data_IF_731058054483
#
_entry.id   IF_731058054483
#
_cell.length_a   1.000
_cell.length_b   1.000
_cell.length_c   1.000
_cell.angle_alpha   90.00
_cell.angle_beta   90.00
_cell.angle_gamma   90.00
#
_symmetry.space_group_name_H-M   'P 1'
#
loop_
_entity.id
_entity.type
_entity.pdbx_description
1 polymer ?
#
# COMPACT_ATOMS: atom_id res chain seq x y z
N UNK A 1 -0.49 -2.19 25.59
CA UNK A 1 -1.66 -1.96 26.21
C UNK A 1 -3.38 -1.18 25.06
N UNK A 2 -4.15 -2.21 24.85
CA UNK A 2 -5.11 -1.53 24.09
C UNK A 2 -6.00 -0.24 24.81
N UNK A 3 -6.40 -0.55 25.76
CA UNK A 3 -6.91 0.64 26.76
C UNK A 3 -5.67 1.72 27.30
N UNK A 4 -4.88 2.04 26.55
CA UNK A 4 -4.63 3.64 27.11
C UNK A 4 -5.11 4.80 27.74
N UNK A 5 -4.47 5.14 29.13
CA UNK A 5 -5.04 6.45 29.25
C UNK A 5 -6.41 6.84 29.06
N UNK A 6 -7.51 5.48 29.24
CA UNK A 6 -8.93 5.71 28.72
C UNK A 6 -8.89 5.72 27.29
N UNK A 7 -8.38 5.92 26.24
CA UNK A 7 -8.41 5.85 24.91
C UNK A 7 -7.90 4.24 24.58
N UNK A 8 -8.64 3.79 23.32
CA UNK A 8 -8.26 2.30 22.84
C UNK A 8 -7.39 3.00 21.82
N UNK A 9 -6.30 2.86 22.04
CA UNK A 9 -4.71 2.29 20.94
C UNK A 9 -5.30 1.92 19.84
N UNK A 10 -6.33 0.45 19.18
CA UNK A 10 -6.83 0.12 17.97
C UNK A 10 -7.57 1.43 17.20
N UNK A 11 -7.90 2.08 17.89
CA UNK A 11 -9.36 2.94 16.97
C UNK A 11 -8.32 3.98 16.86
N UNK A 12 -7.59 4.63 17.79
CA UNK A 12 -5.86 5.57 17.18
C UNK A 12 -5.30 4.79 15.86
N UNK A 13 -4.87 3.97 16.08
CA UNK A 13 -4.04 3.61 15.01
C UNK A 13 -4.35 3.39 13.74
N UNK A 14 -6.34 3.15 13.70
CA UNK A 14 -6.96 3.07 12.41
C UNK A 14 -7.34 4.65 11.97
N UNK A 15 -7.39 5.26 12.82
CA UNK A 15 -7.71 6.49 12.46
C UNK A 15 -6.41 7.44 12.38
N UNK A 16 -5.34 7.00 12.25
CA UNK A 16 -3.98 7.76 12.09
C UNK A 16 -3.30 6.58 10.91
N UNK A 17 -3.79 5.67 10.57
CA UNK A 17 -3.33 4.94 9.74
C UNK A 17 -1.91 5.41 8.81
N UNK A 18 -2.36 7.04 8.28
CA UNK A 18 -1.10 6.99 7.54
C UNK A 18 0.38 7.57 8.23
N UNK A 19 0.24 8.32 9.79
CA UNK A 19 1.31 8.54 10.69
C UNK A 19 2.28 7.41 10.36
N UNK A 20 1.36 6.34 10.95
CA UNK A 20 1.32 5.22 11.37
C UNK A 20 1.81 3.97 9.99
N UNK A 21 1.95 4.13 9.16
CA UNK A 21 1.93 3.64 7.62
C UNK A 21 4.09 2.86 7.32
N UNK A 22 4.94 3.53 8.74
CA UNK A 22 6.16 3.20 8.17
C UNK A 22 6.77 2.78 9.19
N UNK A 23 5.76 2.26 10.05
CA UNK A 23 5.81 2.16 11.69
C UNK A 23 5.58 0.24 11.68
N UNK A 24 5.81 -0.43 12.24
CA UNK A 24 5.61 -1.56 12.47
C UNK A 24 4.93 -1.76 14.30
N UNK A 25 3.53 -2.34 14.28
CA UNK A 25 3.10 -2.39 15.98
C UNK A 25 3.11 -3.94 16.34
N UNK A 26 3.48 -4.07 17.40
CA UNK A 26 3.39 -5.23 17.97
C UNK A 26 2.34 -4.70 19.11
N UNK A 27 0.84 -5.26 19.20
CA UNK A 27 -0.25 -5.07 20.16
C UNK A 27 0.06 -6.43 21.19
N UNK A 28 0.24 -5.63 22.42
CA UNK A 28 0.60 -6.73 23.74
C UNK A 28 -0.79 -6.14 24.61
N UNK A 29 -1.99 -7.52 25.15
CA UNK A 29 -2.95 -6.91 25.65
C UNK A 29 -3.42 -8.16 27.10
N UNK A 30 -3.68 -8.22 27.86
CA UNK A 30 -4.24 -8.75 28.99
C UNK A 30 -5.75 -9.93 28.42
N UNK A 31 -6.73 -9.14 27.45
CA UNK A 31 -7.67 -9.78 27.11
C UNK A 31 -7.98 -10.26 25.75
N UNK A 32 -8.72 -11.19 25.56
CA UNK A 32 -8.80 -11.53 23.88
C UNK A 32 -9.70 -10.44 23.42
N UNK A 33 -9.10 -9.70 22.39
CA UNK A 33 -9.53 -8.61 21.68
C UNK A 33 -10.57 -9.42 20.78
N UNK A 34 -11.75 -8.67 20.19
CA UNK A 34 -12.31 -9.03 18.76
C UNK A 34 -11.68 -8.54 17.78
N UNK A 35 -11.27 -9.48 17.21
CA UNK A 35 -9.99 -10.26 16.30
C UNK A 35 -10.39 -9.24 14.75
N UNK A 36 -11.43 -8.84 14.35
CA UNK A 36 -11.84 -8.15 13.00
C UNK A 36 -11.03 -6.80 12.88
N UNK A 37 -11.42 -6.04 14.43
CA UNK A 37 -10.43 -4.81 14.19
C UNK A 37 -9.00 -4.65 13.99
N UNK A 38 -8.62 -5.58 14.19
CA UNK A 38 -6.78 -6.02 14.19
C UNK A 38 -6.69 -6.47 12.82
N UNK A 39 -7.39 -6.99 12.10
CA UNK A 39 -7.43 -7.08 10.80
C UNK A 39 -7.62 -5.45 9.81
N UNK A 40 -7.52 -4.62 9.96
CA UNK A 40 -7.28 -3.31 9.69
C UNK A 40 -6.64 -2.34 9.92
N UNK A 41 -5.79 -2.92 10.41
CA UNK A 41 -4.21 -2.77 10.83
C UNK A 41 -3.09 -3.44 9.85
N UNK A 42 -2.72 -3.07 8.94
CA UNK A 42 -1.85 -3.65 7.84
C UNK A 42 -0.52 -4.06 8.63
N UNK A 43 -0.20 -3.93 9.27
CA UNK A 43 1.39 -4.17 10.75
C UNK A 43 1.16 -3.93 11.71
N UNK A 44 0.25 -5.02 12.01
CA UNK A 44 0.34 -5.18 14.02
C UNK A 44 0.07 -6.91 13.73
N UNK A 45 1.36 -6.90 14.96
CA UNK A 45 1.38 -8.68 15.44
C UNK A 45 0.45 -8.06 17.30
N UNK A 46 -0.16 -9.28 16.90
CA UNK A 46 -1.27 -9.53 18.57
C UNK A 46 -0.44 -10.24 18.98
N UNK A 47 -0.07 -10.09 20.53
CA UNK A 47 0.09 -10.98 21.62
C UNK A 47 -1.20 -11.25 22.47
N UNK A 48 -1.05 -11.99 23.29
CA UNK A 48 -1.95 -11.86 24.97
C UNK A 48 -1.31 -12.14 25.72
N UNK A 49 -1.27 -11.30 26.32
CA UNK A 49 -0.15 -11.03 27.77
C UNK A 49 -0.39 -12.68 28.70
N UNK A 50 -1.16 -13.67 29.21
CA UNK A 50 -1.23 -14.63 29.68
C UNK A 50 -0.57 -16.25 28.88
N UNK A 51 -0.34 -15.94 27.67
CA UNK A 51 0.06 -16.89 27.24
C UNK A 51 1.20 -16.39 26.04
N UNK A 52 2.21 -15.88 26.61
CA UNK A 52 3.07 -14.68 25.99
C UNK A 52 4.41 -15.67 26.38
N UNK A 53 5.28 -16.45 25.66
CA UNK A 53 6.85 -16.22 26.34
C UNK A 53 7.77 -15.88 25.43
N UNK A 54 8.61 -15.69 25.20
CA UNK A 54 9.56 -15.51 25.10
C UNK A 54 10.11 -15.64 23.06
N UNK A 55 9.48 -16.55 23.31
CA UNK A 55 9.56 -16.95 21.45
C UNK A 55 8.84 -16.69 21.04
N UNK A 56 7.48 -16.66 21.79
CA UNK A 56 6.42 -15.65 20.76
C UNK A 56 6.81 -13.92 20.78
N UNK A 57 7.20 -13.62 21.44
CA UNK A 57 7.89 -12.13 21.17
C UNK A 57 8.85 -11.88 20.62
N UNK A 58 10.06 -13.16 20.50
CA UNK A 58 10.94 -13.05 20.03
C UNK A 58 10.24 -13.11 18.05
N UNK A 59 9.71 -14.11 18.05
CA UNK A 59 9.17 -14.28 16.76
C UNK A 59 8.09 -13.33 16.34
N UNK A 60 7.19 -12.21 16.72
CA UNK A 60 6.55 -10.98 16.88
C UNK A 60 7.84 -10.13 15.98
N UNK A 61 8.95 -9.73 16.51
CA UNK A 61 9.97 -8.65 16.50
C UNK A 61 10.57 -9.20 15.27
N UNK A 62 11.02 -10.31 15.07
CA UNK A 62 11.70 -10.82 13.60
C UNK A 62 10.69 -10.52 12.30
N UNK A 63 9.29 -11.09 13.01
CA UNK A 63 8.63 -10.57 11.62
C UNK A 63 8.40 -9.07 11.59
N UNK A 64 8.30 -8.13 12.41
CA UNK A 64 8.14 -6.64 12.33
C UNK A 64 9.22 -6.04 11.40
N UNK A 65 10.41 -6.75 11.66
CA UNK A 65 11.30 -6.13 11.24
C UNK A 65 11.86 -6.87 9.83
N UNK A 66 11.70 -8.17 9.35
CA UNK A 66 11.47 -8.94 8.25
C UNK A 66 10.47 -7.84 7.70
N UNK A 67 9.49 -7.16 7.54
CA UNK A 67 8.25 -6.53 7.00
C UNK A 67 8.75 -4.98 6.98
N UNK A 68 9.37 -4.13 7.76
CA UNK A 68 10.43 -3.10 7.61
C UNK A 68 11.66 -3.22 6.62
N UNK A 69 12.26 -4.84 6.77
CA UNK A 69 13.71 -4.12 5.31
C UNK A 69 12.58 -5.07 4.23
N UNK A 70 11.83 -5.83 4.19
CA UNK A 70 11.24 -6.07 2.70
C UNK A 70 10.41 -4.28 2.12
N UNK A 71 9.85 -3.62 3.34
CA UNK A 71 9.44 -2.31 2.45
C UNK A 71 11.05 -1.57 2.45
N UNK A 72 11.99 -1.40 3.04
CA UNK A 72 13.14 -1.06 2.64
C UNK A 72 13.78 -1.31 1.18
N UNK A 73 13.56 -3.20 1.20
CA UNK A 73 14.14 -3.06 0.04
C UNK A 73 13.29 -2.48 -1.49
N UNK A 74 11.78 -2.66 -1.50
CA UNK A 74 11.12 -2.18 -2.13
C UNK A 74 11.21 -0.04 -2.50
N UNK A 75 12.45 0.10 -1.61
CA UNK A 75 12.52 1.54 -2.56
C UNK A 75 13.33 1.78 -3.89
N UNK A 76 12.59 2.39 -4.66
CA UNK A 76 12.92 2.33 -6.05
C UNK A 76 13.73 3.82 -6.02
N UNK A 77 14.38 4.81 -6.69
CA UNK A 77 15.16 5.53 -7.21
C UNK A 77 14.75 6.41 -8.20
N UNK A 78 13.61 7.24 -8.18
CA UNK A 78 13.02 8.45 -9.20
C UNK A 78 14.19 9.48 -9.64
N UNK A 79 14.84 9.43 -10.83
CA UNK A 79 15.82 10.77 -10.99
C UNK A 79 14.18 11.58 -11.42
N UNK A 80 14.08 12.83 -10.70
CA UNK A 80 13.22 14.19 -10.74
C UNK A 80 14.41 15.41 -11.43
N UNK A 81 14.16 15.36 -12.63
CA UNK A 81 15.42 16.70 -12.94
C UNK A 81 17.19 16.18 -12.45
N UNK A 82 17.25 17.11 -11.66
CA UNK A 82 19.06 17.08 -10.98
C UNK A 82 18.47 16.06 -9.26
N UNK A 83 17.23 16.32 -9.02
CA UNK A 83 17.58 15.31 -7.84
C UNK A 83 17.18 14.20 -7.97
N UNK A 84 17.06 13.09 -6.90
CA UNK A 84 17.24 11.84 -6.99
C UNK A 84 15.80 11.60 -5.76
N UNK A 85 14.96 11.07 -6.05
CA UNK A 85 14.20 10.43 -4.97
C UNK A 85 13.99 9.18 -4.68
N UNK A 86 14.39 8.58 -3.40
CA UNK A 86 13.83 7.41 -3.14
C UNK A 86 12.48 6.98 -2.19
N UNK A 87 11.66 6.74 -3.45
CA UNK A 87 10.08 6.34 -2.89
C UNK A 87 9.89 4.81 -2.62
N UNK A 88 8.89 4.47 -2.02
CA UNK A 88 8.50 3.35 -1.91
C UNK A 88 7.48 3.14 -2.72
N UNK A 89 7.73 1.79 -3.76
CA UNK A 89 6.93 0.99 -4.25
C UNK A 89 5.44 1.55 -4.58
N UNK A 90 5.08 0.54 -3.16
CA UNK A 90 4.01 0.39 -2.26
C UNK A 90 2.90 1.68 -2.33
N UNK A 91 3.76 2.53 -2.02
CA UNK A 91 3.26 3.84 -1.47
C UNK A 91 2.57 4.88 -2.96
N UNK A 92 3.10 4.08 -4.13
CA UNK A 92 2.32 4.65 -4.89
C UNK A 92 1.01 4.11 -5.69
N UNK A 93 0.18 5.00 -5.73
CA UNK A 93 -1.33 4.86 -6.07
C UNK A 93 -1.74 4.54 -7.30
N UNK A 94 -1.03 5.36 -8.39
CA UNK A 94 -1.42 5.26 -9.46
C UNK A 94 -0.22 5.97 -10.36
N UNK A 95 -0.07 5.68 -11.73
CA UNK A 95 0.86 6.71 -12.69
C UNK A 95 0.50 7.12 -13.86
N UNK A 96 0.53 8.35 -14.23
CA UNK A 96 -0.19 8.76 -15.74
C UNK A 96 0.99 9.04 -16.06
N UNK A 97 0.65 9.67 -17.88
CA UNK A 97 1.23 10.58 -18.72
C UNK A 97 0.76 12.01 -18.79
N UNK A 98 1.94 12.66 -18.35
CA UNK A 98 1.36 14.35 -19.34
C UNK A 98 2.56 14.66 -19.51
N UNK A 99 2.82 15.27 -21.06
CA UNK A 99 3.30 15.99 -21.90
C UNK A 99 4.80 15.29 -21.68
N UNK A 100 4.79 14.14 -22.05
CA UNK A 100 5.94 13.40 -22.27
C UNK A 100 6.49 12.84 -20.86
N UNK A 101 6.12 13.22 -20.10
CA UNK A 101 6.83 13.05 -18.05
C UNK A 101 5.80 11.91 -17.78
N UNK A 102 6.10 11.58 -17.09
CA UNK A 102 5.31 10.70 -15.89
C UNK A 102 4.88 11.40 -14.78
N UNK A 103 3.62 11.43 -14.06
CA UNK A 103 3.62 11.82 -12.87
C UNK A 103 3.00 10.90 -12.05
N UNK A 104 4.00 10.94 -10.34
CA UNK A 104 3.58 9.40 -10.16
C UNK A 104 2.59 9.91 -8.84
N UNK A 105 1.79 9.28 -8.67
CA UNK A 105 0.67 9.80 -7.53
C UNK A 105 0.85 8.55 -6.17
N UNK A 106 1.25 9.62 -4.70
CA UNK A 106 1.48 8.84 -3.82
C UNK A 106 0.09 8.66 -2.46
N UNK A 107 0.43 8.04 -1.82
CA UNK A 107 -0.81 7.70 -0.70
C UNK A 107 -1.02 9.09 0.22
N UNK A 108 0.46 9.41 0.35
CA UNK A 108 0.65 10.99 0.94
C UNK A 108 -0.28 12.02 0.47
N UNK A 109 -0.60 11.99 -0.93
CA UNK A 109 -1.25 12.92 -1.77
C UNK A 109 -0.20 13.74 -2.67
N UNK A 110 1.24 13.30 -2.02
CA UNK A 110 2.33 13.92 -3.19
C UNK A 110 2.59 13.64 -4.48
N UNK A 111 2.56 13.86 -5.24
CA UNK A 111 2.99 13.87 -7.03
C UNK A 111 4.29 14.02 -7.12
N UNK A 112 5.15 13.04 -7.98
CA UNK A 112 6.55 13.26 -8.32
C UNK A 112 6.46 12.93 -10.11
N UNK A 113 6.65 14.33 -10.65
CA UNK A 113 7.18 14.73 -12.30
C UNK A 113 8.30 14.06 -12.44
N UNK A 114 8.70 12.86 -13.47
CA UNK A 114 9.83 12.62 -13.78
C UNK A 114 9.79 12.12 -15.30
N UNK A 115 10.93 12.75 -16.31
CA UNK A 115 11.00 12.31 -17.65
C UNK A 115 11.18 10.95 -17.96
N UNK A 116 10.35 10.17 -18.27
CA UNK A 116 9.93 8.44 -18.42
C UNK A 116 8.76 8.30 -19.05
N UNK A 117 9.02 7.37 -20.21
CA UNK A 117 7.72 6.57 -21.28
C UNK A 117 7.53 5.68 -19.62
N UNK A 118 5.90 5.84 -19.66
CA UNK A 118 5.50 4.69 -18.85
C UNK A 118 5.67 3.32 -18.76
N UNK A 119 6.15 2.87 -20.64
CA UNK A 119 6.41 1.65 -21.09
C UNK A 119 7.57 1.18 -20.16
N UNK A 120 8.83 2.25 -20.13
CA UNK A 120 9.95 1.98 -19.40
C UNK A 120 10.00 1.89 -18.03
N UNK A 121 9.17 3.07 -17.45
CA UNK A 121 9.15 2.75 -16.16
C UNK A 121 8.27 1.29 -15.69
N UNK A 122 7.59 1.13 -16.09
CA UNK A 122 6.16 -0.23 -15.76
C UNK A 122 7.64 -1.81 -15.81
N UNK A 123 8.51 -1.40 -16.54
CA UNK A 123 9.62 -2.63 -16.48
C UNK A 123 10.30 -2.77 -15.34
N UNK A 124 10.02 -1.63 -14.23
CA UNK A 124 10.77 -1.88 -13.04
C UNK A 124 9.87 -1.79 -11.72
N UNK A 125 8.92 -2.25 -12.12
CA UNK A 125 7.63 -1.94 -11.52
C UNK A 125 7.21 -3.21 -10.64
N UNK A 126 6.79 -3.78 -9.46
CA UNK A 126 6.33 -4.80 -9.40
C UNK A 126 5.17 -5.34 -9.71
N UNK A 127 4.54 -6.97 -9.98
CA UNK A 127 3.25 -7.34 -10.98
C UNK A 127 2.09 -6.91 -10.04
N UNK A 128 1.96 -6.12 -9.32
CA UNK A 128 1.01 -5.75 -8.65
C UNK A 128 0.04 -4.23 -9.30
N UNK A 129 1.38 -3.69 -10.57
CA UNK A 129 1.30 -2.18 -11.03
C UNK A 129 0.57 -2.87 -12.53
N UNK A 130 -1.23 -2.39 -13.06
CA UNK A 130 -1.60 -2.95 -13.82
C UNK A 130 -1.78 -1.76 -14.92
N UNK A 131 -1.40 -1.95 -16.17
CA UNK A 131 -1.39 -1.07 -16.92
C UNK A 131 -3.11 -0.87 -17.64
N UNK A 132 -3.53 -0.32 -17.36
CA UNK A 132 -5.36 -0.06 -17.61
C UNK A 132 -5.51 1.18 -18.78
N UNK A 133 -4.42 1.98 -19.00
CA UNK A 133 -5.08 2.93 -20.38
C UNK A 133 -3.73 2.70 -21.07
N UNK A 134 -3.59 3.55 -22.00
CA UNK A 134 -2.13 3.54 -22.91
C UNK A 134 -1.81 5.05 -21.99
N UNK A 135 -2.32 5.79 -20.86
CA UNK A 135 -1.68 6.64 -20.35
C UNK A 135 -1.50 6.62 -18.59
N UNK A 136 -2.24 5.35 -18.69
CA UNK A 136 -2.38 4.67 -17.09
C UNK A 136 -2.03 3.59 -16.38
N UNK A 137 -1.43 3.74 -15.06
CA UNK A 137 -1.14 2.61 -14.53
C UNK A 137 -1.51 2.59 -13.09
N UNK A 138 -2.24 1.77 -12.45
CA UNK A 138 -2.86 1.27 -11.40
C UNK A 138 -2.13 0.12 -10.47
N UNK A 139 -1.75 0.69 -8.88
CA UNK A 139 -1.39 -0.10 -8.38
C UNK A 139 -2.72 -0.83 -8.03
N UNK A 140 -2.80 -1.94 -8.08
CA UNK A 140 -4.05 -2.99 -7.53
C UNK A 140 -4.14 -3.02 -6.30
N UNK A 141 -3.12 -2.76 -5.17
CA UNK A 141 -3.56 -3.02 -3.87
C UNK A 141 -4.45 -1.54 -3.26
N UNK A 142 -4.16 -0.36 -3.64
CA UNK A 142 -5.14 0.32 -3.42
C UNK A 142 -6.44 0.40 -4.09
N UNK A 143 -6.61 -0.29 -4.93
CA UNK A 143 -8.11 -0.13 -6.09
C UNK A 143 -9.22 -0.52 -4.93
N UNK A 144 -10.12 0.15 -4.50
CA UNK A 144 -11.33 0.11 -3.69
C UNK A 144 -12.18 -0.86 -4.41
N UNK A 145 -12.64 -0.14 -5.53
CA UNK A 145 -13.50 -1.32 -6.53
C UNK A 145 -13.22 -0.29 -7.94
N UNK A 146 -14.44 -0.72 -8.64
CA UNK A 146 -14.39 0.11 -10.48
C UNK A 146 -15.84 0.23 -10.68
N UNK A 147 -16.29 1.15 -11.61
CA UNK A 147 -17.31 1.58 -12.19
C UNK A 147 -16.53 1.53 -13.81
N UNK A 148 -17.89 1.34 -14.91
CA UNK A 148 -17.75 1.71 -16.25
C UNK A 148 -16.42 2.11 -16.66
N UNK A 149 -15.42 1.50 -17.10
CA UNK A 149 -14.14 2.58 -17.71
C UNK A 149 -13.38 3.44 -16.55
N UNK A 150 -13.49 3.13 -15.63
CA UNK A 150 -12.71 3.57 -14.10
C UNK A 150 -12.18 2.96 -12.71
N UNK A 151 -10.72 2.25 -12.72
CA UNK A 151 -10.73 1.91 -10.58
C UNK A 151 -11.37 3.07 -9.77
N UNK A 152 -11.75 3.45 -8.77
CA UNK A 152 -11.69 3.84 -7.78
C UNK A 152 -10.77 3.65 -6.76
N UNK A 153 -10.03 4.25 -6.30
CA UNK A 153 -9.26 4.54 -5.24
C UNK A 153 -8.91 4.63 -3.87
N UNK A 154 -8.57 4.60 -2.48
CA UNK A 154 -8.72 4.60 -1.42
C UNK A 154 -8.87 6.56 -1.20
N UNK A 155 -8.42 7.15 -2.33
CA UNK A 155 -7.69 8.28 -1.88
C UNK A 155 -9.15 9.35 -2.96
N UNK A 156 -9.80 8.67 -3.24
CA UNK A 156 -11.29 9.12 -3.97
C UNK A 156 -10.84 8.83 -5.81
N UNK A 157 -9.45 9.12 -5.99
CA UNK A 157 -9.30 9.22 -7.76
C UNK A 157 -9.52 8.20 -8.24
N UNK A 158 -10.03 8.78 -9.40
CA UNK A 158 -10.39 7.80 -10.61
C UNK A 158 -9.62 8.20 -11.91
N UNK A 159 -8.87 6.26 -12.00
CA UNK A 159 -8.22 6.18 -12.73
C UNK A 159 -8.76 5.21 -14.12
N UNK A 160 -8.97 6.45 -15.27
CA UNK A 160 -9.32 5.68 -16.69
C UNK A 160 -9.00 4.26 -17.10
N UNK A 161 -9.82 3.05 -17.70
CA UNK A 161 -9.56 2.21 -17.93
C UNK A 161 -9.78 2.11 -19.73
N UNK A 162 -8.85 1.88 -20.08
CA UNK A 162 -9.15 1.71 -21.76
C UNK A 162 -10.22 0.91 -22.06
N UNK A 163 -11.60 1.64 -22.56
CA UNK A 163 -12.68 0.60 -22.87
C UNK A 163 -12.39 -0.16 -24.11
N UNK A 164 -11.61 -0.53 -24.98
CA UNK A 164 -11.23 -1.24 -25.86
C UNK A 164 -10.39 -2.78 -24.85
N UNK A 165 -10.20 -2.66 -23.97
CA UNK A 165 -9.37 -3.31 -22.66
C UNK A 165 -10.21 -3.57 -21.87
N UNK A 166 -11.08 -3.38 -21.70
CA UNK A 166 -11.84 -3.10 -20.00
C UNK A 166 -12.15 -4.20 -19.29
N UNK A 167 -13.06 -5.37 -20.01
CA UNK A 167 -12.89 -6.68 -19.63
C UNK A 167 -11.61 -7.79 -19.48
N UNK A 168 -10.65 -7.28 -19.96
CA UNK A 168 -9.36 -8.22 -20.04
C UNK A 168 -8.51 -7.24 -18.82
N UNK A 169 -8.99 -5.99 -18.93
CA UNK A 169 -8.23 -5.33 -17.12
C UNK A 169 -8.75 -5.98 -16.46
N UNK A 170 -10.47 -5.98 -15.81
CA UNK A 170 -11.34 -5.93 -14.87
C UNK A 170 -10.88 -7.89 -14.68
N UNK A 171 -10.00 -8.51 -15.70
CA UNK A 171 -10.61 -10.22 -15.08
C UNK A 171 -8.64 -10.33 -14.89
N UNK A 172 -8.03 -9.41 -15.30
CA UNK A 172 -6.46 -9.13 -14.54
C UNK A 172 -6.82 -8.57 -13.04
N UNK A 173 -7.22 -7.66 -12.68
CA UNK A 173 -7.74 -7.20 -11.13
C UNK A 173 -8.41 -8.33 -10.54
N UNK A 174 -9.25 -9.51 -10.82
CA UNK A 174 -10.03 -10.02 -10.63
C UNK A 174 -8.59 -11.51 -10.11
N UNK A 175 -7.72 -11.65 -10.65
CA UNK A 175 -7.05 -12.44 -10.74
C UNK A 175 -5.90 -12.31 -9.12
N UNK A 176 -5.90 -10.46 -10.06
CA UNK A 176 -4.97 -10.55 -8.18
C UNK A 176 -6.01 -10.58 -7.37
N UNK A 177 -6.96 -10.24 -7.15
CA UNK A 177 -7.38 -10.20 -5.55
C UNK A 177 -7.30 -12.03 -5.60
N UNK A 178 -7.90 -12.85 -6.09
CA UNK A 178 -7.56 -14.20 -5.58
C UNK A 178 -6.76 -14.92 -5.13
N UNK A 179 -5.24 -14.19 -5.69
CA UNK A 179 -4.19 -14.64 -5.27
C UNK A 179 -3.31 -13.81 -4.45
N UNK A 180 -4.25 -12.66 -4.01
CA UNK A 180 -3.70 -11.75 -2.95
C UNK A 180 -4.24 -12.47 -1.01
#
# INVERSE_FOLDING_TARGET
DIMLAGENSIDWLIKNKNIVSKTQFIVMTAFPVESYKISEIDSCYFLIKPRMTDELLLNAIKRALENINEKEQKKKVIKLGNKSLAVNVYDITYIETFNNNIIIHMVSGEKHKTYSSLKAFANELPSQFLRCHKSYMVNMKHIIGYEPYNFLLEDESKVQISPRTFHKTINEYKKYLMNS
#
